data_IF_196975188989
#
_entry.id   IF_196975188989
#
_cell.length_a   1.000
_cell.length_b   1.000
_cell.length_c   1.000
_cell.angle_alpha   90.00
_cell.angle_beta   90.00
_cell.angle_gamma   90.00
#
_symmetry.space_group_name_H-M   'P 1'
#
loop_
_entity.id
_entity.type
_entity.pdbx_description
1 polymer ?
#
# COMPACT_ATOMS: atom_id res chain seq x y z
N UNK A 1 7.66 -14.09 -13.99
CA UNK A 1 7.55 -12.52 -13.25
C UNK A 1 6.69 -11.15 -13.26
N UNK A 2 5.78 -10.83 -12.77
CA UNK A 2 5.21 -9.91 -13.21
C UNK A 2 5.51 -8.28 -13.17
N UNK A 3 6.06 -8.06 -12.43
CA UNK A 3 7.00 -6.79 -11.90
C UNK A 3 8.13 -6.73 -11.15
N UNK A 4 8.95 -5.47 -11.32
CA UNK A 4 9.96 -5.72 -10.12
C UNK A 4 9.37 -4.22 -9.45
N UNK A 5 8.80 -4.02 -8.33
CA UNK A 5 8.51 -2.57 -7.45
C UNK A 5 9.45 -2.01 -7.54
N UNK A 6 9.42 -0.87 -7.77
CA UNK A 6 10.22 0.23 -8.25
C UNK A 6 9.85 1.51 -7.52
N UNK A 7 10.58 2.70 -6.54
CA UNK A 7 10.29 3.95 -6.14
C UNK A 7 9.96 4.84 -7.19
N UNK A 8 9.91 6.05 -7.03
CA UNK A 8 9.83 7.21 -7.98
C UNK A 8 10.79 7.57 -8.99
N UNK A 9 12.14 6.91 -8.40
CA UNK A 9 13.54 7.12 -8.58
C UNK A 9 13.83 5.85 -9.30
N UNK A 10 12.99 5.24 -9.47
CA UNK A 10 13.31 3.96 -9.80
C UNK A 10 14.29 2.57 -9.44
N UNK A 11 14.07 2.58 -8.11
CA UNK A 11 15.16 1.69 -7.20
C UNK A 11 14.40 1.14 -6.65
N UNK A 12 14.64 -0.63 -6.32
CA UNK A 12 13.86 -1.57 -6.14
C UNK A 12 13.52 -0.97 -4.42
N UNK A 13 12.18 -1.22 -4.85
CA UNK A 13 11.16 -1.63 -3.06
C UNK A 13 11.12 -2.87 -2.56
N UNK A 14 11.52 -3.29 -1.49
CA UNK A 14 11.42 -4.42 -0.45
C UNK A 14 9.79 -4.78 -0.40
N UNK A 15 9.57 -6.04 -0.36
CA UNK A 15 8.16 -6.75 -0.20
C UNK A 15 8.25 -8.04 0.92
N UNK A 16 7.79 -7.79 1.99
CA UNK A 16 7.57 -8.85 2.93
C UNK A 16 6.51 -9.14 3.39
N UNK A 17 5.09 -8.60 3.15
CA UNK A 17 3.43 -8.72 2.94
C UNK A 17 3.01 -9.75 1.70
N UNK A 18 2.58 -10.70 1.79
CA UNK A 18 1.73 -11.18 1.59
C UNK A 18 1.14 -10.65 0.17
N UNK A 19 1.14 -11.40 -1.20
CA UNK A 19 -0.13 -10.08 -1.92
C UNK A 19 -0.87 -10.75 -1.84
N UNK A 20 -2.30 -9.68 -2.46
CA UNK A 20 -3.86 -10.47 -2.34
C UNK A 20 -3.99 -10.28 -3.55
N UNK A 21 -5.17 -11.08 -4.17
CA UNK A 21 -5.87 -11.09 -5.53
C UNK A 21 -7.09 -10.78 -5.63
N UNK A 22 -7.22 -10.00 -6.92
CA UNK A 22 -8.60 -9.73 -7.32
C UNK A 22 -8.94 -9.88 -8.39
N UNK A 23 -9.97 -9.30 -9.03
CA UNK A 23 -10.85 -9.64 -9.97
C UNK A 23 -11.67 -7.87 -10.55
N UNK A 24 -11.02 -7.01 -11.61
CA UNK A 24 -11.75 -6.09 -12.19
C UNK A 24 -12.14 -6.14 -13.17
N UNK A 25 -13.22 -5.94 -13.32
CA UNK A 25 -14.25 -6.62 -14.86
C UNK A 25 -13.22 -7.79 -15.65
N UNK A 26 -13.41 -8.78 -14.88
CA UNK A 26 -12.90 -9.76 -15.31
C UNK A 26 -11.48 -10.48 -15.52
N UNK A 27 -10.60 -9.02 -15.61
CA UNK A 27 -9.45 -9.03 -15.42
C UNK A 27 -8.69 -9.46 -14.10
N UNK A 28 -7.59 -10.60 -13.60
CA UNK A 28 -6.37 -10.78 -12.73
C UNK A 28 -6.12 -9.06 -12.24
N UNK A 29 -6.10 -9.23 -10.79
CA UNK A 29 -5.20 -8.08 -10.31
C UNK A 29 -4.65 -8.88 -9.35
N UNK A 30 -3.17 -8.03 -8.73
CA UNK A 30 -2.91 -8.25 -7.70
C UNK A 30 -2.36 -7.01 -6.95
N UNK A 31 -2.33 -6.95 -5.61
CA UNK A 31 -2.67 -5.67 -5.05
C UNK A 31 -1.57 -6.66 -3.69
N UNK A 32 -0.57 -5.12 -3.56
CA UNK A 32 1.33 -5.76 -3.16
C UNK A 32 1.51 -4.51 -2.80
N UNK A 33 1.32 -4.21 -1.02
CA UNK A 33 2.15 -3.28 -0.33
C UNK A 33 4.49 -3.61 -0.45
N UNK A 34 4.68 -2.07 -0.58
CA UNK A 34 6.26 -2.50 -0.69
C UNK A 34 6.53 -1.86 1.24
N UNK A 35 7.33 -2.27 1.51
CA UNK A 35 8.51 -2.24 2.83
C UNK A 35 8.66 -3.21 3.55
N UNK A 36 9.90 -2.66 4.48
CA UNK A 36 10.26 -3.88 5.55
C UNK A 36 10.21 -3.29 6.82
N UNK A 37 10.24 -4.10 8.00
CA UNK A 37 10.39 -4.03 9.41
C UNK A 37 10.80 -5.24 9.87
N UNK A 38 12.25 -6.04 9.37
CA UNK A 38 12.32 -6.90 10.29
C UNK A 38 14.09 -7.12 11.63
N UNK A 39 14.41 -5.86 11.09
CA UNK A 39 15.28 -5.25 12.64
C UNK A 39 15.26 -3.98 12.48
N UNK A 40 16.33 -3.26 13.64
CA UNK A 40 16.88 -2.35 13.96
C UNK A 40 17.41 -1.46 12.53
N UNK A 41 17.96 -2.03 11.57
CA UNK A 41 18.35 -1.28 10.35
C UNK A 41 17.12 -0.95 9.72
N UNK A 42 15.83 -1.40 9.60
CA UNK A 42 15.07 -0.60 9.39
C UNK A 42 14.35 -0.01 9.36
N UNK A 43 15.11 0.66 10.39
CA UNK A 43 14.67 2.38 11.60
C UNK A 43 15.32 3.50 10.79
N UNK A 44 14.38 4.32 10.54
CA UNK A 44 15.15 5.90 9.65
C UNK A 44 16.13 6.29 10.99
N UNK A 45 17.42 6.53 10.39
CA UNK A 45 18.27 6.97 11.65
C UNK A 45 18.90 5.97 12.92
N UNK A 46 18.70 4.86 12.49
CA UNK A 46 19.27 4.21 13.35
C UNK A 46 21.14 3.72 12.73
N UNK A 47 21.68 2.84 14.16
CA UNK A 47 22.84 2.54 13.22
C UNK A 47 23.09 1.79 12.32
N UNK A 48 23.18 1.90 11.08
CA UNK A 48 23.41 0.97 9.95
C UNK A 48 22.42 0.74 9.26
N UNK A 49 21.49 1.86 9.12
CA UNK A 49 20.33 1.87 8.86
C UNK A 49 20.17 1.72 6.95
N UNK A 50 19.24 0.71 6.70
CA UNK A 50 19.49 0.26 4.98
C UNK A 50 19.02 1.67 4.43
N UNK A 51 19.32 1.20 3.16
CA UNK A 51 19.01 2.44 2.04
C UNK A 51 16.87 2.75 2.19
N UNK A 52 16.70 1.03 2.53
CA UNK A 52 15.18 0.52 2.73
C UNK A 52 14.62 1.74 3.82
N UNK A 53 15.07 1.76 4.96
CA UNK A 53 14.56 2.14 6.14
C UNK A 53 13.89 3.49 5.71
N UNK A 54 14.40 4.90 5.00
CA UNK A 54 14.21 6.06 4.48
C UNK A 54 13.51 5.78 3.17
N UNK A 55 13.53 4.75 2.02
CA UNK A 55 12.87 4.70 0.72
C UNK A 55 11.84 4.99 0.75
N UNK A 56 11.01 5.62 -0.04
CA UNK A 56 9.80 5.87 -0.48
C UNK A 56 8.97 4.46 -0.60
N UNK A 57 7.98 4.18 -0.34
CA UNK A 57 7.05 2.93 -0.24
C UNK A 57 5.63 3.03 -1.11
N UNK A 58 5.16 2.45 -1.12
CA UNK A 58 3.97 2.14 -2.27
C UNK A 58 3.05 1.08 -1.95
N UNK A 59 2.07 1.48 -2.40
CA UNK A 59 0.64 0.47 -2.83
C UNK A 59 0.58 0.21 -4.33
N UNK A 60 0.64 -1.02 -4.43
CA UNK A 60 0.20 -1.31 -5.66
C UNK A 60 -0.78 -2.37 -6.31
N UNK A 61 -1.49 -1.72 -7.65
CA UNK A 61 -2.92 -2.62 -7.80
C UNK A 61 -2.18 -3.02 -9.57
N UNK A 62 -1.69 -4.25 -9.45
CA UNK A 62 -1.29 -4.38 -11.05
C UNK A 62 -1.96 -5.54 -11.68
N UNK A 63 -2.27 -5.01 -13.18
CA UNK A 63 -2.63 -6.24 -13.75
C UNK A 63 -1.68 -7.18 -14.34
N UNK A 64 -2.66 -8.77 -14.00
CA UNK A 64 -1.61 -9.89 -14.27
C UNK A 64 -2.75 -10.47 -15.82
N UNK A 65 -2.07 -10.04 -17.00
CA UNK A 65 -2.69 -10.33 -18.11
C UNK A 65 -2.88 -11.37 -18.94
N UNK A 66 -2.09 -12.66 -17.90
CA UNK A 66 -2.09 -13.63 -18.58
C UNK A 66 -1.08 -14.05 -19.73
N UNK A 67 -0.57 -12.84 -19.99
CA UNK A 67 0.20 -13.38 -20.95
C UNK A 67 1.32 -14.11 -21.34
N UNK A 68 1.79 -14.59 -22.34
CA UNK A 68 2.92 -15.13 -22.23
C UNK A 68 4.85 -14.54 -21.96
N UNK A 69 4.44 -13.35 -21.64
CA UNK A 69 5.28 -12.20 -21.57
C UNK A 69 4.41 -10.78 -20.61
N UNK A 70 4.09 -11.39 -18.98
CA UNK A 70 3.23 -10.62 -18.26
C UNK A 70 3.96 -9.50 -17.84
N UNK A 71 5.16 -9.42 -17.79
CA UNK A 71 6.27 -8.50 -16.99
C UNK A 71 5.43 -7.12 -17.65
N UNK A 72 5.39 -6.36 -16.48
CA UNK A 72 5.26 -4.56 -16.70
C UNK A 72 6.95 -4.20 -16.75
N UNK A 73 7.03 -3.43 -17.69
CA UNK A 73 8.24 -2.73 -18.10
C UNK A 73 8.17 -1.44 -19.59
N UNK A 74 8.35 -0.11 -18.80
CA UNK A 74 8.53 0.54 -17.45
C UNK A 74 7.42 0.44 -16.51
N UNK A 75 7.67 -0.35 -15.29
CA UNK A 75 6.77 0.02 -14.52
C UNK A 75 5.55 1.47 -14.10
N UNK A 76 6.19 2.20 -13.79
CA UNK A 76 5.97 3.47 -13.60
C UNK A 76 5.15 3.88 -14.11
N UNK A 77 5.61 4.11 -15.43
CA UNK A 77 4.87 4.71 -16.85
C UNK A 77 3.74 3.97 -17.19
N UNK A 78 3.91 2.76 -16.77
CA UNK A 78 2.18 1.89 -17.48
C UNK A 78 0.99 1.96 -16.21
N UNK A 79 1.31 2.68 -15.10
CA UNK A 79 0.31 2.49 -14.24
C UNK A 79 -0.08 4.21 -13.65
N UNK A 80 -1.11 4.17 -13.45
CA UNK A 80 -1.55 5.74 -13.17
C UNK A 80 -1.70 5.71 -11.18
N UNK A 81 -0.72 6.83 -11.42
CA UNK A 81 -0.29 6.92 -9.57
C UNK A 81 -1.76 8.10 -8.82
N UNK A 82 -2.47 7.80 -8.01
CA UNK A 82 -3.27 8.15 -6.97
C UNK A 82 -2.18 8.85 -5.80
N UNK A 83 -2.59 9.72 -5.07
CA UNK A 83 -1.66 10.59 -4.39
C UNK A 83 -2.79 11.03 -2.66
N UNK A 84 -1.81 10.57 -2.02
CA UNK A 84 -2.42 10.83 -0.63
C UNK A 84 -2.70 11.75 -0.08
N UNK A 85 -3.25 12.67 0.36
CA UNK A 85 -3.08 13.68 1.48
C UNK A 85 -3.81 13.97 2.55
N UNK A 86 -2.96 13.68 3.74
CA UNK A 86 -3.41 14.03 5.01
C UNK A 86 -4.07 15.64 5.48
N UNK A 87 -5.43 15.30 6.33
CA UNK A 87 -6.19 16.23 6.47
C UNK A 87 -7.15 16.09 7.82
N UNK A 88 -5.97 16.66 8.86
CA UNK A 88 -6.25 15.97 10.34
C UNK A 88 -6.23 14.82 10.42
N UNK A 89 -6.64 13.74 11.19
CA UNK A 89 -6.79 12.50 11.07
C UNK A 89 -6.86 11.91 10.37
N UNK A 90 -7.74 12.35 8.98
CA UNK A 90 -8.18 11.72 8.04
C UNK A 90 -7.21 11.67 6.31
N UNK A 91 -7.19 10.30 5.78
CA UNK A 91 -6.33 10.50 4.24
C UNK A 91 -7.03 10.74 3.02
N UNK A 92 -7.05 11.77 2.75
CA UNK A 92 -7.40 11.75 0.97
C UNK A 92 -6.53 11.16 0.42
N UNK A 93 -7.32 10.46 -0.75
CA UNK A 93 -6.63 9.71 -2.01
C UNK A 93 -7.05 10.10 -3.13
N UNK A 94 -6.60 10.70 -3.91
CA UNK A 94 -6.94 10.84 -5.40
C UNK A 94 -7.50 9.80 -5.81
N UNK A 95 -8.81 10.08 -7.33
CA UNK A 95 -9.71 9.35 -7.86
C UNK A 95 -9.40 8.86 -8.69
N UNK A 96 -8.22 9.11 -9.62
CA UNK A 96 -7.91 9.08 -10.73
C UNK A 96 -8.36 7.87 -11.53
N UNK A 97 -9.03 7.95 -12.75
CA UNK A 97 -9.29 6.80 -13.57
C UNK A 97 -8.37 5.82 -14.33
N UNK A 98 -8.86 4.54 -13.83
CA UNK A 98 -7.66 3.15 -14.53
C UNK A 98 -8.48 2.95 -15.85
N UNK A 99 -7.80 3.30 -17.04
CA UNK A 99 -8.33 2.23 -17.76
C UNK A 99 -7.46 1.05 -18.07
N UNK A 100 -8.20 -0.20 -17.67
CA UNK A 100 -7.17 -1.35 -17.82
C UNK A 100 -7.10 -1.70 -19.16
N UNK A 101 -7.60 -1.05 -20.30
CA UNK A 101 -7.41 -1.58 -21.72
C UNK A 101 -5.85 -0.60 -22.42
N UNK A 102 -5.25 0.04 -21.58
CA UNK A 102 -4.18 0.75 -22.03
C UNK A 102 -3.52 0.84 -20.73
N UNK A 103 -3.41 0.79 -19.39
CA UNK A 103 -2.76 0.79 -18.25
C UNK A 103 -2.83 -0.60 -17.35
N UNK A 104 -1.74 -0.77 -17.14
CA UNK A 104 -1.09 -2.05 -16.55
C UNK A 104 -1.38 -2.07 -14.80
N UNK A 105 -2.78 -1.07 -14.20
CA UNK A 105 -2.90 -0.62 -13.02
C UNK A 105 -2.76 0.07 -12.20
N UNK A 106 -2.53 0.23 -11.18
CA UNK A 106 -1.83 1.97 -10.31
C UNK A 106 -1.22 1.86 -9.05
N UNK A 107 -1.24 2.61 -8.67
CA UNK A 107 0.17 3.20 -7.59
C UNK A 107 -0.17 3.89 -6.57
N UNK A 108 -0.11 4.03 -5.31
CA UNK A 108 -0.25 4.91 -4.47
C UNK A 108 0.88 4.90 -3.81
N UNK A 109 1.85 6.12 -3.68
CA UNK A 109 3.22 6.35 -2.87
C UNK A 109 2.98 6.78 -1.91
N UNK A 110 3.90 6.29 -0.70
CA UNK A 110 3.21 6.66 0.79
C UNK A 110 4.08 7.91 1.25
N UNK A 111 3.72 8.77 2.16
CA UNK A 111 4.04 9.91 2.55
C UNK A 111 5.68 9.68 3.03
N UNK A 112 6.15 10.97 2.19
CA UNK A 112 7.66 11.00 2.54
C UNK A 112 8.20 11.65 4.16
N UNK A 113 6.63 12.47 4.36
CA UNK A 113 7.04 13.16 5.79
C UNK A 113 5.85 12.89 6.40
N UNK A 114 5.81 11.74 7.80
CA UNK A 114 7.23 11.66 8.40
C UNK A 114 7.81 10.39 7.53
N UNK A 115 9.26 10.33 7.19
CA UNK A 115 9.84 9.71 6.38
C UNK A 115 9.90 8.12 7.02
N UNK A 116 9.37 6.63 6.26
CA UNK A 116 9.72 5.51 6.57
C UNK A 116 8.34 4.97 6.90
N UNK A 117 7.41 5.67 6.13
CA UNK A 117 5.79 4.84 5.84
C UNK A 117 6.45 3.71 4.82
N UNK A 118 5.59 2.34 5.31
CA UNK A 118 5.86 1.15 4.72
C UNK A 118 4.55 0.31 4.82
N UNK A 119 4.46 -0.33 3.94
CA UNK A 119 3.24 -1.57 4.43
C UNK A 119 3.60 -3.24 3.89
N UNK A 120 4.86 -3.52 5.50
CA UNK A 120 4.82 -4.49 5.64
C UNK A 120 3.63 -5.90 5.68
N UNK A 121 2.53 -5.34 6.85
CA UNK A 121 1.60 -6.20 6.43
C UNK A 121 1.43 -6.48 5.15
N UNK A 122 -0.07 -7.60 5.12
CA UNK A 122 -0.69 -8.48 3.71
C UNK A 122 -1.78 -7.44 3.90
N UNK A 123 -2.60 -6.64 2.40
CA UNK A 123 -3.46 -6.35 2.21
C UNK A 123 -4.50 -7.46 2.23
N UNK A 124 -6.21 -6.69 2.33
CA UNK A 124 -7.13 -7.57 2.55
C UNK A 124 -8.07 -7.13 1.41
N UNK A 125 -8.62 -7.58 0.67
CA UNK A 125 -9.66 -7.26 -0.18
C UNK A 125 -11.39 -7.83 0.01
N UNK A 126 -11.47 -7.19 0.61
CA UNK A 126 -13.48 -7.12 0.56
C UNK A 126 -14.55 -6.89 0.41
N UNK A 127 -15.62 -7.37 -0.27
CA UNK A 127 -16.80 -6.10 -0.56
C UNK A 127 -16.05 -5.79 -1.83
N UNK A 128 -14.89 -5.32 -2.23
CA UNK A 128 -14.75 -4.21 -3.30
C UNK A 128 -13.49 -2.93 -2.94
N UNK A 129 -13.42 -3.28 -1.61
CA UNK A 129 -12.40 -2.21 -0.67
C UNK A 129 -11.19 -3.42 -0.45
N UNK A 130 -10.13 -2.67 -1.04
CA UNK A 130 -8.56 -3.15 -0.65
C UNK A 130 -8.72 -2.45 0.85
N UNK A 131 -8.36 -2.84 1.35
CA UNK A 131 -7.89 -2.10 3.29
C UNK A 131 -6.23 -2.80 3.71
N UNK A 132 -5.55 -2.25 3.95
CA UNK A 132 -4.29 -2.26 4.74
C UNK A 132 -3.96 -0.84 5.61
N UNK A 133 -3.01 -1.86 6.59
CA UNK A 133 -2.05 -0.82 6.98
C UNK A 133 -0.57 -0.26 7.12
N UNK A 134 -0.67 0.90 6.98
CA UNK A 134 1.01 1.42 6.79
C UNK A 134 1.56 1.76 8.18
N UNK A 135 2.86 1.46 8.37
CA UNK A 135 3.59 1.90 9.76
C UNK A 135 4.63 2.56 9.47
N UNK A 136 4.32 3.56 9.82
CA UNK A 136 6.18 4.58 10.30
C UNK A 136 6.92 4.50 11.58
N UNK A 137 7.53 3.55 11.79
CA UNK A 137 8.43 3.46 12.79
C UNK A 137 9.33 4.48 13.65
N UNK A 138 9.35 4.63 14.51
CA UNK A 138 9.82 5.85 15.50
C UNK A 138 11.18 5.27 14.69
N UNK A 139 11.83 7.16 14.53
CA UNK A 139 12.72 7.26 14.15
C UNK A 139 14.28 7.26 15.62
N UNK A 140 13.45 7.20 15.99
CA UNK A 140 14.85 6.84 17.84
C UNK A 140 14.48 5.26 18.26
N UNK A 141 15.48 4.52 17.74
CA UNK A 141 16.00 3.06 18.12
C UNK A 141 15.78 2.48 19.78
N UNK A 142 15.99 3.60 20.65
CA UNK A 142 15.77 3.76 22.22
C UNK A 142 13.95 3.94 22.61
N UNK A 143 13.61 4.45 21.61
CA UNK A 143 11.67 4.60 21.88
C UNK A 143 11.02 3.50 20.57
N UNK A 144 10.67 2.21 21.59
CA UNK A 144 9.86 1.19 20.63
C UNK A 144 8.46 1.91 20.39
N UNK A 145 8.23 1.84 18.85
CA UNK A 145 6.80 2.08 18.36
C UNK A 145 7.04 3.24 17.41
N UNK A 146 6.02 3.17 16.86
CA UNK A 146 5.69 4.07 16.16
C UNK A 146 4.53 5.09 15.60
N UNK A 147 4.04 5.06 14.21
CA UNK A 147 2.42 5.42 14.04
C UNK A 147 2.10 4.66 12.75
N UNK A 148 0.73 4.64 12.86
CA UNK A 148 -0.25 3.90 11.92
C UNK A 148 -1.36 4.71 11.26
N UNK A 149 -1.11 4.69 9.44
CA UNK A 149 -2.16 4.89 9.06
C UNK A 149 -2.94 3.46 8.31
N UNK A 150 -4.54 3.69 8.83
CA UNK A 150 -5.54 2.68 7.98
C UNK A 150 -5.89 3.59 6.38
N UNK A 151 -5.80 2.65 5.51
CA UNK A 151 -6.33 2.84 4.30
C UNK A 151 -7.50 1.87 3.93
N UNK A 152 -8.47 2.69 2.68
CA UNK A 152 -9.70 1.67 2.54
C UNK A 152 -9.72 2.27 1.04
N UNK A 153 -9.31 1.73 0.34
CA UNK A 153 -9.41 2.23 -1.45
C UNK A 153 -10.31 1.36 -2.16
N UNK A 154 -10.68 1.70 -3.27
CA UNK A 154 -11.19 0.93 -3.96
C UNK A 154 -10.20 0.65 -5.02
N UNK A 155 -10.27 -1.07 -4.89
CA UNK A 155 -9.65 -1.85 -5.46
C UNK A 155 -9.76 -1.83 -6.61
N UNK A 156 -10.12 -1.45 -7.59
CA UNK A 156 -9.87 -1.34 -9.01
C UNK A 156 -8.82 -0.05 -9.73
N UNK A 157 -8.96 1.26 -8.77
CA UNK A 157 -8.38 2.10 -9.40
C UNK A 157 -7.32 2.74 -8.78
N UNK A 158 -7.63 2.58 -6.68
CA UNK A 158 -6.71 2.86 -6.09
C UNK A 158 -7.22 3.79 -5.14
N UNK A 159 -7.90 4.02 -5.35
CA UNK A 159 -8.61 5.48 -4.98
C UNK A 159 -9.53 5.91 -3.78
N UNK A 160 -9.92 7.08 -3.53
CA UNK A 160 -10.96 7.14 -2.28
C UNK A 160 -12.39 6.32 -2.47
N UNK A 161 -13.04 5.96 -1.34
CA UNK A 161 -14.52 5.08 -1.50
C UNK A 161 -14.98 6.22 -0.93
N UNK A 162 -15.92 6.96 -1.44
CA UNK A 162 -17.48 7.84 -0.83
C UNK A 162 -17.75 7.41 0.42
N UNK A 163 -17.94 7.82 1.58
CA UNK A 163 -18.53 7.58 3.19
C UNK A 163 -17.48 6.48 3.63
N UNK A 164 -16.36 6.59 2.90
CA UNK A 164 -14.79 5.45 3.82
C UNK A 164 -14.37 5.82 3.53
N UNK A 165 -13.21 6.66 4.60
CA UNK A 165 -12.44 7.38 4.38
C UNK A 165 -10.94 6.82 5.04
N UNK A 166 -9.79 6.82 4.68
CA UNK A 166 -8.88 6.23 5.41
C UNK A 166 -8.41 7.71 6.78
N UNK A 167 -7.50 6.84 7.15
CA UNK A 167 -7.21 7.83 8.71
C UNK A 167 -6.14 6.76 9.09
N UNK A 168 -5.57 8.43 10.41
CA UNK A 168 -4.14 7.79 11.12
C UNK A 168 -5.03 6.95 11.86
N UNK A 169 -4.61 5.88 12.34
CA UNK A 169 -5.02 5.24 13.63
C UNK A 169 -4.67 5.39 15.57
N UNK A 170 -2.80 5.93 14.95
CA UNK A 170 -2.24 6.61 16.15
C UNK A 170 -1.14 6.25 16.58
N UNK A 171 -0.84 6.49 17.52
CA UNK A 171 1.05 6.26 17.67
C UNK A 171 1.17 4.92 18.16
N UNK A 172 1.18 3.80 17.42
CA UNK A 172 0.99 2.55 17.40
C UNK A 172 1.46 1.43 16.41
N UNK A 173 2.11 0.90 16.27
CA UNK A 173 2.49 -0.22 15.32
C UNK A 173 1.43 -0.97 15.15
N UNK A 174 0.20 -0.95 14.28
CA UNK A 174 -0.48 -1.57 13.55
C UNK A 174 -0.46 -3.26 12.92
N UNK A 175 -0.80 -4.38 13.50
CA UNK A 175 -0.97 -5.21 12.58
C UNK A 175 -1.78 -5.23 11.33
N UNK A 176 -1.97 -6.36 10.82
CA UNK A 176 -2.72 -7.08 9.69
C UNK A 176 -4.14 -6.48 9.77
N UNK A 177 -4.95 -6.36 9.28
CA UNK A 177 -6.46 -5.68 8.68
C UNK A 177 -7.41 -7.08 8.91
N UNK A 178 -8.17 -7.50 9.82
CA UNK A 178 -8.90 -8.38 9.79
C UNK A 178 -10.74 -8.12 9.44
N UNK A 179 -10.72 -7.67 8.35
CA UNK A 179 -12.70 -7.23 8.06
C UNK A 179 -13.41 -8.78 8.67
N UNK A 180 -14.30 -8.63 9.79
CA UNK A 180 -15.43 -9.98 9.85
C UNK A 180 -16.81 -9.03 9.52
N UNK A 181 -17.46 -9.71 8.44
CA UNK A 181 -18.88 -10.17 8.17
C UNK A 181 -19.51 -10.72 9.11
N UNK A 182 -20.39 -9.45 9.61
CA UNK A 182 -21.82 -9.42 10.65
C UNK A 182 -22.61 -10.12 10.42
N UNK A 183 -23.80 -10.48 11.04
CA UNK A 183 -25.39 -11.27 10.39
C UNK A 183 -25.63 -10.51 10.29
N UNK A 184 -25.87 -8.70 10.10
CA UNK A 184 -26.71 -8.19 9.91
C UNK A 184 -26.20 -7.41 8.36
N UNK A 185 -25.12 -8.03 8.06
CA UNK A 185 -24.90 -7.87 6.76
C UNK A 185 -23.62 -6.48 6.93
N UNK A 186 -23.47 -6.28 7.58
CA UNK A 186 -22.20 -4.95 8.13
C UNK A 186 -21.02 -5.55 8.45
N UNK A 187 -19.57 -4.82 8.05
CA UNK A 187 -18.16 -5.38 8.26
C UNK A 187 -17.52 -4.64 9.35
N UNK A 188 -17.46 -5.29 10.52
CA UNK A 188 -16.17 -5.14 11.46
C UNK A 188 -15.20 -4.98 10.73
N UNK A 189 -14.00 -4.24 11.40
CA UNK A 189 -12.76 -4.19 10.85
C UNK A 189 -11.80 -4.45 12.64
N UNK A 190 -11.29 -5.48 12.54
CA UNK A 190 -10.50 -5.45 13.61
C UNK A 190 -9.22 -5.52 13.61
#
# INVERSE_FOLDING_TARGET
>A
KLATLVDSSGVAQPITGSPELGVVNGKRMVYVGTGEYLGTTDIPGATGATASATQQQSMYGLLDDQSTNPTITPLRTQLVGQTATASGTNINVTTNPVNLATKRGWVLDFATSPVGERSYTSPVLFQGVLTFTTNTPSSNPCVPGGSSNLYFLNYSNGGSIPNLGSFFVGNVLASRVQPEGLPNGSVKIL
#
